data_IF_090703364152
#
_entry.id   IF_090703364152
#
_cell.length_a   1.000
_cell.length_b   1.000
_cell.length_c   1.000
_cell.angle_alpha   90.00
_cell.angle_beta   90.00
_cell.angle_gamma   90.00
#
_symmetry.space_group_name_H-M   'P 1'
#
loop_
_entity.id
_entity.type
_entity.pdbx_description
1 polymer ?
#
# COMPACT_ATOMS: atom_id res chain seq x y z
N UNK A 1 -31.32 1.66 23.08
CA UNK A 1 -30.08 2.52 22.42
C UNK A 1 -29.56 3.69 23.02
N UNK A 2 -28.38 4.17 22.87
CA UNK A 2 -27.36 4.92 23.54
C UNK A 2 -27.06 4.34 25.21
N UNK A 3 -25.48 4.29 25.51
CA UNK A 3 -24.43 4.55 24.95
C UNK A 3 -23.12 4.22 25.47
N UNK A 4 -22.54 4.31 24.76
CA UNK A 4 -21.32 3.81 25.14
C UNK A 4 -19.77 5.63 25.93
N UNK A 5 -19.76 5.34 26.38
CA UNK A 5 -18.83 6.81 27.01
C UNK A 5 -17.40 6.00 27.65
N UNK A 6 -16.47 6.31 27.21
CA UNK A 6 -15.32 6.44 27.80
C UNK A 6 -14.45 7.08 27.52
N UNK A 7 -14.08 8.21 28.61
CA UNK A 7 -13.34 9.09 28.88
C UNK A 7 -11.92 8.28 29.41
N UNK A 8 -10.76 8.70 29.01
CA UNK A 8 -9.46 8.89 29.53
C UNK A 8 -9.01 9.94 29.40
N UNK A 9 -8.72 10.38 30.65
CA UNK A 9 -7.78 11.84 31.01
C UNK A 9 -6.45 10.91 31.21
N UNK A 10 -5.32 11.35 30.49
CA UNK A 10 -3.91 11.35 30.70
C UNK A 10 -2.60 12.09 29.85
N UNK A 11 -2.59 13.11 30.99
CA UNK A 11 -1.06 13.53 29.91
C UNK A 11 -0.45 13.37 30.14
N UNK A 12 0.33 13.56 29.00
CA UNK A 12 1.93 13.35 28.42
C UNK A 12 2.72 14.41 28.41
N UNK A 13 3.93 15.05 28.77
CA UNK A 13 4.17 16.33 29.11
C UNK A 13 5.24 15.68 27.96
N UNK A 14 5.48 17.31 27.01
CA UNK A 14 5.61 17.17 25.77
C UNK A 14 7.75 17.40 26.22
N UNK A 15 8.31 17.12 25.68
CA UNK A 15 10.19 17.04 25.69
C UNK A 15 10.40 17.49 24.12
N UNK A 16 10.59 18.50 23.93
CA UNK A 16 11.22 19.70 22.34
C UNK A 16 12.65 19.25 22.82
N UNK A 17 13.00 18.41 22.08
CA UNK A 17 14.53 18.46 21.12
C UNK A 17 14.68 19.07 19.97
N UNK A 18 14.73 20.53 20.03
CA UNK A 18 14.80 20.95 18.72
C UNK A 18 16.42 20.44 18.58
N UNK A 19 16.48 19.86 16.76
CA UNK A 19 17.60 19.66 16.26
C UNK A 19 17.49 21.10 14.85
N UNK A 20 18.72 21.73 15.09
CA UNK A 20 18.73 22.56 14.55
C UNK A 20 19.81 22.30 13.05
N UNK A 21 18.78 22.32 11.95
CA UNK A 21 19.76 21.88 10.54
C UNK A 21 20.35 22.78 9.82
N UNK A 22 21.50 23.25 9.15
CA UNK A 22 21.71 24.59 8.56
C UNK A 22 21.18 24.67 7.60
N UNK A 23 21.18 25.98 6.49
CA UNK A 23 20.76 26.23 5.54
C UNK A 23 21.69 26.28 4.62
N UNK A 24 21.34 25.90 3.09
CA UNK A 24 21.72 26.01 2.04
C UNK A 24 21.39 26.61 1.05
N UNK A 25 22.16 27.97 0.71
CA UNK A 25 21.25 28.78 -0.37
C UNK A 25 21.73 28.18 -1.76
N UNK A 26 20.37 28.24 -2.33
CA UNK A 26 20.13 27.55 -3.66
C UNK A 26 20.77 28.96 -4.53
N UNK A 27 21.56 28.47 -5.64
CA UNK A 27 21.96 29.32 -6.72
C UNK A 27 21.46 28.84 -8.09
N UNK A 28 21.07 29.32 -9.13
CA UNK A 28 21.03 29.68 -10.26
C UNK A 28 19.19 29.70 -10.97
N UNK A 29 18.92 30.94 -11.18
CA UNK A 29 17.86 30.94 -11.98
C UNK A 29 18.29 31.41 -13.01
N UNK A 30 18.02 31.13 -14.66
CA UNK A 30 18.45 31.95 -15.66
C UNK A 30 16.95 31.56 -16.88
N UNK A 31 15.90 32.46 -16.60
CA UNK A 31 15.16 32.85 -17.92
C UNK A 31 15.22 31.85 -19.12
N UNK A 32 13.59 31.94 -19.15
CA UNK A 32 12.89 31.81 -20.57
C UNK A 32 13.03 30.97 -22.00
N UNK A 33 12.69 30.46 -22.98
CA UNK A 33 11.55 30.52 -24.22
C UNK A 33 10.26 29.67 -24.40
N UNK A 34 9.18 30.18 -24.70
CA UNK A 34 8.09 29.62 -25.11
C UNK A 34 8.11 28.58 -26.30
N UNK A 35 7.67 27.49 -26.03
CA UNK A 35 6.66 26.76 -27.13
C UNK A 35 5.70 26.36 -26.62
N UNK A 36 4.41 27.11 -27.03
CA UNK A 36 3.17 26.31 -27.32
C UNK A 36 2.78 25.59 -28.68
N UNK A 37 2.68 23.78 -27.60
CA UNK A 37 2.23 23.41 -28.96
C UNK A 37 1.12 22.39 -28.55
N UNK A 38 -0.01 22.79 -28.77
CA UNK A 38 -1.28 21.84 -29.75
C UNK A 38 -1.98 20.93 -28.69
N UNK A 39 -2.76 21.16 -27.72
CA UNK A 39 -3.99 19.99 -27.36
C UNK A 39 -4.70 19.33 -28.19
N UNK A 40 -4.17 18.05 -28.99
CA UNK A 40 -4.66 17.38 -29.44
C UNK A 40 -5.64 16.39 -28.53
N UNK A 41 -7.04 16.46 -28.73
CA UNK A 41 -8.01 15.94 -27.61
C UNK A 41 -8.04 14.23 -27.78
N UNK A 42 -8.11 13.53 -26.96
CA UNK A 42 -7.81 12.29 -27.24
C UNK A 42 -6.46 11.61 -26.26
N UNK A 43 -7.10 11.53 -24.55
CA UNK A 43 -6.64 10.18 -23.84
C UNK A 43 -7.47 9.81 -22.42
N UNK A 44 -8.23 9.05 -22.59
CA UNK A 44 -8.93 8.39 -21.74
C UNK A 44 -7.63 8.19 -20.64
N UNK A 45 -7.96 8.97 -19.15
CA UNK A 45 -7.22 8.34 -18.20
C UNK A 45 -6.88 7.24 -17.74
N UNK A 46 -6.25 6.16 -18.96
CA UNK A 46 -6.10 4.97 -18.17
C UNK A 46 -4.90 4.86 -16.70
N UNK A 47 -5.17 5.04 -15.91
CA UNK A 47 -4.48 5.01 -14.52
C UNK A 47 -4.09 3.61 -14.58
N UNK A 48 -3.02 3.53 -15.44
CA UNK A 48 -1.86 2.16 -15.73
C UNK A 48 -1.07 1.37 -14.38
N UNK A 49 -2.08 1.24 -13.53
CA UNK A 49 -1.60 0.11 -12.20
C UNK A 49 -0.66 -0.65 -13.21
N UNK A 50 0.68 -0.76 -12.71
CA UNK A 50 1.85 -1.29 -13.30
C UNK A 50 1.20 -2.67 -13.51
N UNK A 51 1.31 -3.10 -14.89
CA UNK A 51 0.25 -4.27 -15.42
C UNK A 51 1.36 -5.51 -15.17
N UNK A 52 0.81 -5.74 -13.66
CA UNK A 52 1.85 -7.49 -13.32
C UNK A 52 1.08 -8.71 -14.20
N UNK A 53 1.93 -9.51 -14.42
CA UNK A 53 1.04 -10.62 -15.24
C UNK A 53 0.22 -11.08 -14.33
N UNK A 54 -1.16 -11.02 -14.80
CA UNK A 54 -1.69 -11.87 -14.20
C UNK A 54 -1.82 -13.59 -14.00
N UNK A 55 -2.21 -14.47 -13.25
CA UNK A 55 -1.88 -15.69 -12.77
C UNK A 55 -3.53 -16.42 -12.62
N UNK A 56 -3.82 -16.89 -13.40
CA UNK A 56 -4.82 -18.25 -12.69
C UNK A 56 -5.03 -19.38 -11.43
N UNK A 57 -5.33 -19.26 -10.71
CA UNK A 57 -5.08 -20.19 -9.40
C UNK A 57 -5.59 -21.66 -10.71
N UNK A 58 -4.68 -22.27 -10.68
CA UNK A 58 -4.84 -23.69 -10.59
C UNK A 58 -5.85 -24.43 -10.47
N UNK A 59 -6.85 -24.65 -11.81
CA UNK A 59 -7.90 -25.44 -11.58
C UNK A 59 -8.24 -26.82 -10.57
N UNK A 60 -8.88 -26.49 -9.57
CA UNK A 60 -9.37 -27.75 -8.45
C UNK A 60 -8.45 -27.92 -7.64
N UNK A 61 -7.29 -26.63 -7.33
CA UNK A 61 -6.74 -26.26 -6.25
C UNK A 61 -7.71 -25.29 -5.00
N UNK A 62 -8.00 -24.91 -4.13
CA UNK A 62 -8.39 -24.51 -3.36
C UNK A 62 -8.15 -22.48 -3.61
N UNK A 63 -9.07 -21.67 -3.58
CA UNK A 63 -8.53 -20.17 -4.37
C UNK A 63 -8.17 -19.49 -3.38
N UNK A 64 -7.09 -19.24 -3.37
CA UNK A 64 -6.15 -17.84 -2.19
C UNK A 64 -7.27 -17.13 -2.02
N UNK A 65 -7.37 -16.33 -1.40
CA UNK A 65 -8.19 -15.26 -0.22
C UNK A 65 -7.01 -14.65 0.66
N UNK A 66 -7.48 -13.53 0.60
CA UNK A 66 -6.89 -12.48 1.48
C UNK A 66 -7.85 -11.19 1.91
N UNK A 67 -7.81 -10.85 3.31
CA UNK A 67 -8.28 -9.13 3.98
C UNK A 67 -7.46 -9.11 4.58
N UNK A 68 -7.35 -7.38 5.46
CA UNK A 68 -6.76 -7.19 6.40
C UNK A 68 -7.15 -6.04 7.04
N UNK A 69 -6.53 -6.04 8.28
CA UNK A 69 -7.06 -4.95 9.46
C UNK A 69 -5.88 -4.01 9.26
N UNK A 70 -6.34 -2.89 9.71
CA UNK A 70 -5.42 -2.12 9.72
C UNK A 70 -5.67 -1.12 11.50
N UNK A 71 -4.44 -1.36 12.17
CA UNK A 71 -4.65 -0.98 13.53
C UNK A 71 -3.52 0.45 13.68
N UNK A 72 -4.16 1.79 14.39
CA UNK A 72 -3.33 2.88 14.94
C UNK A 72 -2.29 2.49 15.62
N UNK A 73 -0.88 2.63 15.47
CA UNK A 73 0.38 2.53 16.23
C UNK A 73 0.38 3.56 17.15
N UNK A 74 0.60 4.10 18.12
CA UNK A 74 0.83 4.67 19.04
C UNK A 74 2.00 5.78 18.82
N UNK A 75 3.15 5.14 18.26
CA UNK A 75 4.07 6.04 18.13
C UNK A 75 4.39 6.85 16.68
N UNK A 76 3.59 5.84 15.97
CA UNK A 76 3.71 6.65 14.47
C UNK A 76 2.41 5.29 13.54
N UNK A 77 1.92 6.32 12.38
CA UNK A 77 1.29 5.49 11.29
C UNK A 77 0.48 4.06 12.22
N UNK A 78 0.35 3.38 11.15
CA UNK A 78 -0.22 2.29 11.65
C UNK A 78 0.25 0.57 11.26
N UNK A 79 0.09 -0.57 12.43
CA UNK A 79 -0.16 -1.66 12.08
C UNK A 79 -0.87 -2.36 11.31
N UNK A 80 -0.64 -3.28 10.11
CA UNK A 80 -1.29 -3.89 8.86
C UNK A 80 -0.86 -5.45 9.54
N UNK A 81 -2.31 -6.03 9.67
CA UNK A 81 -2.44 -7.00 9.56
C UNK A 81 -2.94 -8.07 8.59
N UNK A 82 -2.28 -8.94 7.47
CA UNK A 82 -2.93 -9.52 6.16
C UNK A 82 -3.18 -10.87 6.49
N UNK A 83 -4.65 -10.96 6.53
CA UNK A 83 -5.30 -12.70 6.62
C UNK A 83 -5.40 -13.62 5.51
N UNK A 84 -4.68 -14.24 5.12
CA UNK A 84 -5.00 -14.90 3.59
C UNK A 84 -5.47 -16.08 3.97
N UNK A 85 -5.75 -16.52 3.33
CA UNK A 85 -6.43 -18.23 3.10
C UNK A 85 -6.03 -18.94 2.21
N UNK A 86 -5.96 -20.19 2.15
CA UNK A 86 -5.07 -20.74 1.19
C UNK A 86 -4.06 -20.32 0.26
N UNK A 87 -3.12 -19.68 1.23
CA UNK A 87 -1.87 -19.00 0.62
C UNK A 87 -0.74 -18.72 1.81
N UNK A 88 -0.18 -19.06 1.27
CA UNK A 88 1.50 -19.40 2.15
C UNK A 88 2.44 -18.10 1.96
N UNK A 89 3.00 -17.57 2.88
CA UNK A 89 4.13 -16.94 2.19
C UNK A 89 5.69 -17.23 2.36
N UNK A 90 6.29 -17.52 1.32
CA UNK A 90 7.45 -18.16 0.73
C UNK A 90 8.82 -17.07 0.66
N UNK A 91 8.98 -16.20 1.11
CA UNK A 91 9.93 -15.12 0.90
C UNK A 91 11.22 -15.91 0.91
N UNK A 92 11.70 -17.19 0.81
CA UNK A 92 12.69 -17.41 0.62
C UNK A 92 12.83 -17.99 -0.99
N UNK A 93 12.01 -18.15 -1.15
CA UNK A 93 11.42 -19.01 -2.70
C UNK A 93 11.11 -17.51 -3.56
N UNK A 94 11.68 -16.20 -2.91
CA UNK A 94 11.29 -15.24 -4.29
C UNK A 94 12.43 -14.84 -5.23
N UNK A 95 11.69 -14.77 -6.62
CA UNK A 95 12.10 -15.07 -8.14
C UNK A 95 12.67 -16.46 -8.01
N UNK A 96 11.84 -17.44 -7.57
CA UNK A 96 12.13 -18.60 -8.03
C UNK A 96 10.57 -19.12 -8.87
N UNK A 97 11.20 -20.67 -9.00
CA UNK A 97 10.02 -21.27 -9.77
C UNK A 97 8.77 -20.99 -8.98
N UNK A 98 7.06 -20.80 -9.81
CA UNK A 98 6.13 -20.55 -8.72
C UNK A 98 5.55 -22.05 -8.39
N UNK A 99 5.26 -21.55 -7.81
CA UNK A 99 4.46 -23.10 -6.71
C UNK A 99 2.97 -22.57 -6.18
N UNK A 100 1.61 -23.60 -6.66
CA UNK A 100 0.58 -22.51 -6.24
C UNK A 100 0.23 -22.35 -4.87
N UNK A 101 -0.50 -21.28 -5.01
CA UNK A 101 -1.02 -21.19 -3.65
C UNK A 101 0.32 -20.41 -2.73
N UNK A 102 1.72 -19.78 -3.72
CA UNK A 102 2.64 -19.38 -2.14
C UNK A 102 3.08 -18.01 -3.24
N UNK A 103 3.79 -16.99 -2.25
CA UNK A 103 4.74 -15.87 -2.94
C UNK A 103 4.44 -15.48 -1.50
N UNK A 104 4.23 -14.09 -2.28
CA UNK A 104 4.46 -12.47 -0.94
C UNK A 104 2.88 -11.77 -1.61
N UNK A 105 3.15 -10.69 -0.46
CA UNK A 105 1.91 -9.53 -1.18
C UNK A 105 2.68 -8.45 -1.51
N UNK A 106 1.76 -7.33 -2.64
CA UNK A 106 2.30 -6.22 -2.65
C UNK A 106 1.22 -5.10 -2.06
N UNK A 107 2.12 -4.54 -1.42
CA UNK A 107 1.22 -3.22 -0.50
C UNK A 107 1.21 -2.27 -1.83
N UNK A 108 -0.03 -1.08 -1.94
CA UNK A 108 -0.36 -0.06 -2.55
C UNK A 108 -1.07 1.06 -1.26
N UNK A 109 -0.84 2.19 -1.78
CA UNK A 109 -1.40 3.23 -1.22
C UNK A 109 -1.96 3.86 -2.49
N UNK A 110 -3.13 4.93 -2.31
CA UNK A 110 -4.16 5.50 -3.15
C UNK A 110 -3.73 4.66 -4.89
N UNK A 111 -3.82 3.72 -5.45
CA UNK A 111 -3.30 3.00 -6.17
C UNK A 111 -1.54 2.70 -6.69
N UNK A 112 -0.92 3.62 -5.40
CA UNK A 112 0.61 3.49 -6.18
C UNK A 112 1.23 2.42 -5.56
N UNK A 113 1.85 1.34 -5.82
CA UNK A 113 2.69 0.36 -5.34
C UNK A 113 3.58 0.68 -3.89
N UNK A 114 4.18 0.70 -2.92
CA UNK A 114 4.56 0.64 -1.89
C UNK A 114 5.31 -0.23 -1.70
N UNK A 115 5.44 -1.17 -1.47
CA UNK A 115 6.43 -2.58 -1.04
C UNK A 115 6.06 -3.74 -1.02
N UNK A 116 6.83 -4.84 -1.00
CA UNK A 116 6.31 -5.96 -0.82
C UNK A 116 6.56 -6.25 0.39
N UNK A 117 5.42 -7.31 0.83
CA UNK A 117 4.81 -8.29 2.32
C UNK A 117 5.34 -9.71 2.31
N UNK A 118 5.77 -9.66 2.94
CA UNK A 118 6.64 -11.21 3.30
C UNK A 118 5.81 -11.71 4.62
N UNK A 119 4.92 -11.17 5.23
CA UNK A 119 4.62 -11.77 6.42
C UNK A 119 3.30 -11.36 6.67
N UNK A 120 2.31 -11.90 8.05
CA UNK A 120 1.32 -11.49 8.24
C UNK A 120 1.08 -9.97 8.87
N UNK A 121 2.38 -9.66 9.47
CA UNK A 121 2.49 -8.37 9.87
C UNK A 121 3.50 -7.13 9.25
N UNK A 122 3.21 -6.14 8.89
CA UNK A 122 4.05 -4.67 8.83
C UNK A 122 3.42 -3.76 9.38
N UNK A 123 4.38 -2.62 9.66
CA UNK A 123 4.16 -1.16 9.87
C UNK A 123 3.93 -0.59 9.20
N UNK A 124 3.25 0.22 9.03
CA UNK A 124 2.97 1.56 7.75
C UNK A 124 3.16 2.61 8.25
N UNK A 125 3.83 3.12 8.29
CA UNK A 125 4.29 4.71 8.54
C UNK A 125 3.53 5.77 8.34
N UNK A 126 3.28 6.66 9.09
CA UNK A 126 1.96 8.10 8.48
C UNK A 126 2.54 8.57 7.05
N UNK A 127 3.76 8.65 7.25
CA UNK A 127 4.38 9.50 5.95
C UNK A 127 4.22 8.89 4.56
N UNK A 128 3.30 7.80 4.50
CA UNK A 128 2.95 7.08 3.16
C UNK A 128 1.80 8.11 2.94
N UNK A 129 0.68 8.50 4.01
CA UNK A 129 -0.59 8.73 4.03
C UNK A 129 -0.96 10.56 3.83
N UNK A 130 -1.92 10.16 3.18
CA UNK A 130 -2.11 11.96 3.12
C UNK A 130 -3.44 12.15 3.93
N UNK A 131 -3.91 13.56 4.64
CA UNK A 131 -4.89 14.05 5.04
C UNK A 131 -5.85 13.67 3.84
N UNK A 132 -7.35 13.38 4.76
CA UNK A 132 -8.62 13.07 4.35
C UNK A 132 -8.49 11.27 3.87
N UNK A 133 -8.66 11.02 2.53
CA UNK A 133 -9.13 9.20 2.40
C UNK A 133 -8.09 8.73 1.86
N UNK A 134 -7.62 7.72 2.58
CA UNK A 134 -6.26 6.44 1.65
C UNK A 134 -6.84 5.49 1.65
N UNK A 135 -6.96 4.69 0.39
CA UNK A 135 -7.03 3.39 0.17
C UNK A 135 -5.70 2.31 0.18
N UNK A 136 -5.73 1.88 1.34
CA UNK A 136 -4.45 0.87 1.78
C UNK A 136 -4.93 -0.46 1.10
N UNK A 137 -4.35 -1.05 -0.05
CA UNK A 137 -4.57 -2.20 -0.97
C UNK A 137 -3.55 -3.18 -1.13
N UNK A 138 -3.68 -4.40 -0.71
CA UNK A 138 -3.29 -5.22 -0.35
C UNK A 138 -3.36 -6.71 -1.81
N UNK A 139 -2.62 -7.16 -2.73
CA UNK A 139 -2.54 -7.87 -3.44
C UNK A 139 -1.74 -9.65 -3.12
N UNK A 140 -2.02 -10.62 -3.63
CA UNK A 140 -1.67 -11.92 -3.52
C UNK A 140 -0.46 -12.16 -4.86
N UNK A 141 0.90 -12.61 -4.53
CA UNK A 141 1.30 -12.53 -5.64
C UNK A 141 2.57 -13.63 -5.53
N UNK A 142 2.42 -14.22 -6.70
CA UNK A 142 3.36 -15.60 -7.09
C UNK A 142 5.50 -15.22 -6.71
N UNK A 143 5.93 -16.22 -6.62
CA UNK A 143 7.25 -15.82 -6.51
C UNK A 143 7.70 -15.10 -7.84
N UNK A 144 7.27 -15.30 -9.03
CA UNK A 144 7.91 -14.68 -10.09
C UNK A 144 7.23 -12.91 -10.35
N UNK A 145 6.62 -12.64 -9.01
CA UNK A 145 5.70 -11.58 -9.08
C UNK A 145 4.78 -11.17 -9.82
N UNK A 146 3.99 -12.21 -10.62
CA UNK A 146 3.07 -12.08 -11.05
C UNK A 146 1.72 -12.42 -10.11
N UNK A 147 0.24 -11.22 -10.32
CA UNK A 147 -0.80 -11.90 -9.63
C UNK A 147 -1.17 -12.56 -10.10
N UNK A 148 -1.74 -13.03 -8.29
CA UNK A 148 -2.58 -14.36 -8.67
C UNK A 148 -4.07 -13.96 -8.48
N UNK A 149 -4.80 -14.66 -9.55
CA UNK A 149 -6.09 -13.72 -10.02
C UNK A 149 -7.02 -15.47 -9.89
N UNK A 150 -8.67 -14.96 -10.14
CA UNK A 150 -9.60 -16.28 -10.69
C UNK A 150 -10.50 -15.49 -11.52
N UNK A 151 -10.78 -15.88 -12.40
CA UNK A 151 -11.87 -15.70 -13.13
C UNK A 151 -11.28 -14.35 -14.48
N UNK A 152 -9.90 -13.66 -14.15
CA UNK A 152 -9.37 -12.99 -14.68
C UNK A 152 -9.24 -11.45 -13.76
N UNK A 153 -9.55 -11.93 -12.53
CA UNK A 153 -9.93 -10.59 -11.15
C UNK A 153 -8.44 -10.81 -10.40
N UNK A 154 -7.72 -9.90 -9.87
CA UNK A 154 -6.44 -10.41 -9.05
C UNK A 154 -7.38 -10.70 -7.78
N UNK A 155 -6.56 -11.27 -6.76
CA UNK A 155 -7.18 -11.60 -5.12
C UNK A 155 -6.41 -10.36 -4.88
N UNK A 156 -7.33 -9.80 -4.16
CA UNK A 156 -6.87 -8.60 -3.28
C UNK A 156 -7.91 -8.12 -2.21
N UNK A 157 -7.50 -6.97 -1.11
CA UNK A 157 -8.07 -6.67 -0.81
C UNK A 157 -7.92 -5.09 -0.22
N UNK A 158 -8.86 -4.02 -0.12
CA UNK A 158 -8.61 -2.86 0.52
C UNK A 158 -9.47 -2.05 1.82
N UNK A 159 -8.78 -1.59 1.95
CA UNK A 159 -9.48 -0.96 3.47
C UNK A 159 -9.21 0.50 3.46
N UNK A 160 -10.08 1.05 3.92
CA UNK A 160 -10.01 3.01 4.03
C UNK A 160 -9.86 3.02 5.00
N UNK A 161 -8.49 3.80 5.21
CA UNK A 161 -7.89 4.94 6.46
C UNK A 161 -8.35 6.31 6.39
N UNK A 162 -8.96 7.14 7.36
CA UNK A 162 -9.26 8.42 7.48
C UNK A 162 -8.29 9.22 8.51
N UNK A 163 -7.15 9.93 7.84
CA UNK A 163 -7.04 10.92 8.82
C UNK A 163 -7.47 12.35 8.85
N UNK A 164 -7.65 13.10 9.68
CA UNK A 164 -8.02 14.09 9.90
C UNK A 164 -7.52 14.91 8.90
N UNK A 165 -8.09 16.11 8.39
CA UNK A 165 -7.52 17.48 7.65
C UNK A 165 -6.88 18.49 8.09
#
# INVERSE_FOLDING_TARGET
>A
MRGVVYALKGAAAGVLIGVALPYIPALGMSSMHDMASEMSMGDTHDHSMHDHPMREVTSGLPVPAVTHLVFPDAMDGYNVQILPRNFEFTPAAINRAVQDNQGHAHLYINGVKIQRVYSNWFHLPSSLLQPGVNLVSITLNANDHSEWAQDGTAISSTVRVVLPE
#
